data_IF_741493037092
#
_entry.id   IF_741493037092
#
_cell.length_a   1.000
_cell.length_b   1.000
_cell.length_c   1.000
_cell.angle_alpha   90.00
_cell.angle_beta   90.00
_cell.angle_gamma   90.00
#
_symmetry.space_group_name_H-M   'P 1'
#
loop_
_entity.id
_entity.type
_entity.pdbx_description
1 polymer ?
#
# COMPACT_ATOMS: atom_id res chain seq x y z
N UNK A 1 -11.13 10.96 -7.25
CA UNK A 1 -10.83 10.60 -8.93
C UNK A 1 -9.15 9.99 -9.32
N UNK A 2 -8.32 10.27 -8.55
CA UNK A 2 -6.73 8.90 -8.70
C UNK A 2 -7.30 8.28 -8.04
N UNK A 3 -7.33 7.84 -6.82
CA UNK A 3 -7.63 6.52 -5.99
C UNK A 3 -8.29 5.52 -6.77
N UNK A 4 -9.25 6.25 -7.26
CA UNK A 4 -10.23 5.45 -8.36
C UNK A 4 -9.80 4.57 -9.59
N UNK A 5 -9.08 5.60 -10.59
CA UNK A 5 -8.23 5.39 -12.03
C UNK A 5 -7.49 3.95 -11.35
N UNK A 6 -6.56 4.53 -10.03
CA UNK A 6 -5.47 3.22 -9.48
C UNK A 6 -6.32 2.38 -9.00
N UNK A 7 -7.30 2.19 -8.45
CA UNK A 7 -7.70 0.34 -8.67
C UNK A 7 -8.52 -0.27 -9.60
N UNK A 8 -8.72 0.76 -10.86
CA UNK A 8 -9.40 0.43 -12.15
C UNK A 8 -8.09 0.07 -12.61
N UNK A 9 -7.05 0.63 -12.98
CA UNK A 9 -5.50 0.15 -13.18
C UNK A 9 -5.19 -1.32 -13.29
N UNK A 10 -5.05 -1.35 -11.73
CA UNK A 10 -4.35 -2.16 -11.35
C UNK A 10 -5.53 -3.59 -11.33
N UNK A 11 -6.97 -3.30 -11.13
CA UNK A 11 -7.70 -4.28 -11.59
C UNK A 11 -7.62 -4.81 -13.17
N UNK A 12 -7.88 -3.99 -13.96
CA UNK A 12 -7.80 -3.86 -15.70
C UNK A 12 -5.90 -4.80 -15.38
N UNK A 13 -4.93 -4.40 -15.00
CA UNK A 13 -3.68 -4.85 -14.96
C UNK A 13 -3.81 -6.49 -14.71
N UNK A 14 -4.67 -7.03 -14.00
CA UNK A 14 -4.60 -8.08 -13.44
C UNK A 14 -6.17 -9.23 -13.82
N UNK A 15 -6.88 -8.71 -14.70
CA UNK A 15 -7.92 -9.46 -15.32
C UNK A 15 -6.51 -10.51 -16.36
N UNK A 16 -7.21 -11.67 -16.50
CA UNK A 16 -6.52 -12.46 -17.06
C UNK A 16 -7.18 -12.37 -19.09
N UNK A 17 -6.20 -12.97 -19.44
CA UNK A 17 -6.26 -12.50 -20.84
C UNK A 17 -7.38 -13.36 -21.78
N UNK A 18 -8.43 -12.98 -22.67
CA UNK A 18 -8.89 -14.08 -23.60
C UNK A 18 -8.28 -14.87 -24.17
N UNK A 19 -8.24 -16.23 -23.71
CA UNK A 19 -7.55 -17.46 -24.37
C UNK A 19 -6.99 -17.86 -23.51
N UNK A 20 -6.61 -18.16 -22.16
CA UNK A 20 -6.03 -18.64 -21.23
C UNK A 20 -7.44 -19.57 -21.08
N UNK A 21 -6.48 -21.15 -20.08
CA UNK A 21 -7.50 -22.51 -20.36
C UNK A 21 -8.69 -21.98 -19.54
N UNK A 22 -9.04 -21.15 -19.00
CA UNK A 22 -9.90 -20.64 -17.95
C UNK A 22 -10.50 -19.53 -17.97
N UNK A 23 -11.41 -19.47 -19.33
CA UNK A 23 -12.98 -18.04 -19.15
C UNK A 23 -13.96 -18.84 -18.26
N UNK A 24 -13.20 -19.13 -16.83
CA UNK A 24 -14.86 -19.15 -15.39
C UNK A 24 -15.28 -17.72 -16.12
N UNK A 25 -16.96 -18.32 -16.07
CA UNK A 25 -17.93 -17.28 -15.99
C UNK A 25 -17.62 -16.39 -14.85
N UNK A 26 -17.41 -14.78 -15.62
CA UNK A 26 -16.60 -13.72 -14.36
C UNK A 26 -17.82 -13.23 -13.31
N UNK A 27 -18.55 -14.08 -12.75
CA UNK A 27 -19.82 -13.79 -12.00
C UNK A 27 -19.99 -15.37 -11.47
N UNK A 28 -19.62 -16.74 -12.02
CA UNK A 28 -19.62 -18.03 -10.96
C UNK A 28 -19.45 -18.13 -9.52
N UNK A 29 -18.53 -17.54 -8.98
CA UNK A 29 -17.91 -17.43 -7.93
C UNK A 29 -18.95 -17.83 -6.83
N UNK A 30 -18.87 -18.26 -5.92
CA UNK A 30 -20.11 -18.31 -4.76
C UNK A 30 -20.41 -17.02 -3.83
N UNK A 31 -21.53 -16.47 -3.55
CA UNK A 31 -21.69 -15.14 -2.99
C UNK A 31 -20.63 -14.83 -1.47
N UNK A 32 -20.61 -15.98 -1.24
CA UNK A 32 -19.99 -15.47 -0.33
C UNK A 32 -18.25 -15.65 -0.28
N UNK A 33 -18.21 -16.16 -0.98
CA UNK A 33 -16.70 -15.40 -1.25
C UNK A 33 -16.70 -13.73 -2.11
N UNK A 34 -17.71 -13.09 -2.96
CA UNK A 34 -17.93 -11.86 -2.60
C UNK A 34 -17.19 -11.10 -1.69
N UNK A 35 -18.06 -11.81 -0.38
CA UNK A 35 -18.71 -10.84 0.70
C UNK A 35 -17.38 -10.90 1.70
N UNK A 36 -16.68 -12.31 1.37
CA UNK A 36 -15.49 -12.24 2.42
C UNK A 36 -14.44 -11.43 1.51
N UNK A 37 -14.59 -10.98 0.28
CA UNK A 37 -13.68 -10.41 -0.39
C UNK A 37 -13.76 -8.89 0.07
N UNK A 38 -14.94 -8.46 0.18
CA UNK A 38 -15.31 -7.25 0.71
C UNK A 38 -15.11 -6.93 1.92
N UNK A 39 -15.39 -7.85 2.80
CA UNK A 39 -14.64 -7.70 4.27
C UNK A 39 -13.19 -7.78 4.27
N UNK A 40 -12.97 -8.70 3.68
CA UNK A 40 -10.94 -8.45 3.34
C UNK A 40 -10.48 -7.29 3.31
N UNK A 41 -10.81 -6.25 2.19
CA UNK A 41 -10.45 -5.36 1.79
C UNK A 41 -10.98 -4.00 3.11
N UNK A 42 -12.10 -4.21 3.39
CA UNK A 42 -12.31 -3.15 4.18
C UNK A 42 -11.12 -3.53 5.91
N UNK A 43 -10.74 -4.87 6.04
CA UNK A 43 -9.80 -4.89 7.51
C UNK A 43 -8.71 -4.70 6.94
N UNK A 44 -8.19 -4.43 5.76
CA UNK A 44 -6.92 -4.46 5.25
C UNK A 44 -6.62 -2.86 5.36
N UNK A 45 -8.01 -2.45 4.53
CA UNK A 45 -7.64 -0.53 4.99
C UNK A 45 -8.06 -0.04 6.46
N UNK A 46 -8.64 -0.72 7.23
CA UNK A 46 -8.45 -0.29 8.49
C UNK A 46 -7.02 -0.64 9.48
N UNK A 47 -6.85 -1.42 9.19
CA UNK A 47 -5.27 -2.16 9.64
C UNK A 47 -4.51 -1.13 9.23
N UNK A 48 -4.54 -0.60 8.04
CA UNK A 48 -3.37 0.09 7.43
C UNK A 48 -3.59 1.81 7.96
N UNK A 49 -4.65 2.37 7.90
CA UNK A 49 -5.26 3.31 8.42
C UNK A 49 -5.14 3.11 10.37
N UNK A 50 -5.12 2.33 11.03
CA UNK A 50 -5.32 2.60 12.26
C UNK A 50 -3.38 2.80 12.56
N UNK A 51 -2.84 1.51 11.62
CA UNK A 51 -1.05 1.50 12.00
C UNK A 51 -0.44 2.77 11.88
N UNK A 52 -1.45 3.85 10.68
CA UNK A 52 -0.84 5.09 10.36
C UNK A 52 -1.28 5.90 11.64
N UNK A 53 -2.11 5.52 11.84
CA UNK A 53 -2.81 6.72 13.40
C UNK A 53 -1.87 6.44 14.66
N UNK A 54 -1.68 4.84 14.87
CA UNK A 54 -0.95 4.52 15.99
C UNK A 54 0.75 5.16 15.79
N UNK A 55 1.02 5.18 15.14
CA UNK A 55 2.52 5.43 14.66
C UNK A 55 2.86 6.82 14.55
N UNK A 56 2.12 7.49 14.28
CA UNK A 56 1.82 9.37 14.23
C UNK A 56 0.95 10.27 15.49
N UNK A 57 0.40 9.01 16.06
CA UNK A 57 -0.22 9.58 17.12
C UNK A 57 0.84 9.59 18.13
N UNK A 58 1.60 8.78 18.71
CA UNK A 58 3.02 8.22 19.33
C UNK A 58 4.47 8.93 19.40
N UNK A 59 4.78 10.04 20.23
CA UNK A 59 6.02 10.85 19.80
C UNK A 59 7.09 9.55 20.21
N UNK A 60 6.89 8.27 20.36
CA UNK A 60 8.02 7.09 20.81
C UNK A 60 8.92 7.16 19.24
N UNK A 61 10.73 6.50 19.91
CA UNK A 61 11.00 6.27 18.65
C UNK A 61 10.51 5.06 17.76
N UNK A 62 10.53 5.41 16.15
CA UNK A 62 9.87 4.28 15.28
C UNK A 62 10.42 3.07 15.17
N UNK A 63 11.89 2.71 16.15
CA UNK A 63 12.74 1.24 16.55
C UNK A 63 11.50 0.44 17.83
N UNK A 64 11.43 1.49 18.38
CA UNK A 64 10.18 1.17 19.71
C UNK A 64 8.56 0.49 19.54
N UNK A 65 8.13 1.53 18.78
CA UNK A 65 6.76 1.07 17.93
C UNK A 65 6.45 -0.30 17.09
N UNK A 66 7.93 -0.38 16.19
CA UNK A 66 8.11 -1.50 15.41
C UNK A 66 8.40 -2.91 16.20
N UNK A 67 9.37 -3.04 17.71
CA UNK A 67 8.87 -3.92 18.51
C UNK A 67 7.98 -3.85 18.84
N UNK A 68 7.11 -3.26 19.66
CA UNK A 68 5.99 -3.41 20.00
C UNK A 68 4.89 -4.34 18.86
N UNK A 69 4.79 -3.67 17.68
CA UNK A 69 3.70 -4.25 16.67
C UNK A 69 4.22 -5.34 16.22
N UNK A 70 5.53 -5.65 16.02
CA UNK A 70 6.09 -6.81 15.20
C UNK A 70 5.83 -7.82 16.66
N UNK A 71 6.10 -7.68 17.64
CA UNK A 71 6.17 -8.66 19.12
C UNK A 71 4.56 -9.25 18.58
N UNK A 72 3.36 -8.29 18.92
CA UNK A 72 1.94 -8.75 18.94
C UNK A 72 2.11 -9.46 17.90
N UNK A 73 2.60 -9.19 16.46
CA UNK A 73 2.43 -9.76 15.12
C UNK A 73 3.09 -11.43 15.19
N UNK A 74 4.05 -11.03 16.02
CA UNK A 74 4.76 -12.62 15.70
C UNK A 74 3.67 -13.87 16.62
N UNK A 75 3.46 -13.00 17.91
CA UNK A 75 2.60 -14.06 18.58
C UNK A 75 1.31 -14.47 17.82
N UNK A 76 0.57 -13.89 17.20
CA UNK A 76 -0.57 -13.74 16.89
C UNK A 76 0.10 -14.65 15.76
N UNK A 77 1.08 -14.96 14.47
CA UNK A 77 0.88 -15.54 13.67
C UNK A 77 1.90 -16.92 14.55
N UNK A 78 2.31 -17.23 15.82
CA UNK A 78 2.40 -18.36 16.33
C UNK A 78 1.50 -19.24 16.62
N UNK A 79 0.39 -18.21 17.32
CA UNK A 79 -0.47 -18.42 17.92
C UNK A 79 -1.59 -19.07 16.59
N UNK A 80 -1.30 -18.91 15.39
CA UNK A 80 -2.04 -19.46 14.21
C UNK A 80 -1.36 -20.94 14.11
N UNK A 81 -0.19 -21.13 14.18
CA UNK A 81 0.39 -22.01 13.49
C UNK A 81 0.10 -23.56 14.66
N UNK A 82 -0.04 -23.07 15.78
CA UNK A 82 -0.35 -24.07 16.89
C UNK A 82 -1.83 -24.14 16.20
N UNK A 83 -3.01 -23.33 16.15
CA UNK A 83 -3.73 -24.07 16.03
C UNK A 83 -4.31 -24.38 14.84
N UNK A 84 -3.36 -24.39 14.17
CA UNK A 84 -3.46 -24.91 12.45
C UNK A 84 -3.01 -26.39 12.75
N UNK A 85 -1.95 -26.53 13.71
CA UNK A 85 -1.54 -28.43 14.35
C UNK A 85 -2.47 -29.03 15.18
N UNK A 86 -3.25 -28.48 15.88
CA UNK A 86 -4.08 -28.39 16.78
C UNK A 86 -5.26 -29.31 16.06
N UNK A 87 -5.87 -28.76 15.13
CA UNK A 87 -7.08 -28.65 14.16
C UNK A 87 -6.37 -30.04 13.09
N UNK A 88 -4.96 -30.34 12.77
CA UNK A 88 -4.55 -31.44 11.68
C UNK A 88 -4.06 -32.49 12.51
N UNK A 89 -4.27 -32.36 13.69
CA UNK A 89 -4.21 -33.58 14.60
C UNK A 89 -2.86 -34.20 15.39
N UNK A 90 -1.96 -32.97 14.91
CA UNK A 90 -0.53 -33.53 15.08
C UNK A 90 0.10 -34.26 13.59
N UNK A 91 -0.74 -34.43 12.82
CA UNK A 91 -0.23 -35.64 11.59
C UNK A 91 0.98 -35.88 11.02
N UNK A 92 1.42 -34.35 11.26
CA UNK A 92 2.79 -33.83 10.41
C UNK A 92 3.60 -33.61 11.39
N UNK A 93 3.52 -33.83 12.70
CA UNK A 93 3.92 -33.51 13.69
C UNK A 93 4.14 -31.99 13.95
N UNK A 94 4.86 -31.06 15.23
CA UNK A 94 4.55 -29.98 15.26
C UNK A 94 5.24 -28.97 14.61
N UNK A 95 4.90 -27.54 14.47
CA UNK A 95 4.87 -26.49 13.87
C UNK A 95 6.51 -26.58 13.55
N UNK A 96 7.17 -26.43 15.45
CA UNK A 96 8.50 -26.12 15.15
C UNK A 96 9.70 -27.22 14.36
N UNK A 97 9.12 -28.42 14.28
CA UNK A 97 10.07 -29.19 13.85
C UNK A 97 9.76 -29.02 11.89
N UNK A 98 8.43 -28.62 11.67
CA UNK A 98 8.59 -28.06 10.32
C UNK A 98 8.85 -27.12 9.80
N UNK A 99 8.80 -25.95 10.57
CA UNK A 99 9.37 -24.39 10.05
C UNK A 99 10.36 -24.44 8.91
N UNK A 100 11.50 -25.20 9.73
CA UNK A 100 12.71 -24.98 8.29
C UNK A 100 12.47 -25.87 7.19
N UNK A 101 11.48 -27.00 7.38
CA UNK A 101 11.99 -27.82 6.27
C UNK A 101 11.51 -27.45 4.92
N UNK A 102 12.66 -27.66 3.74
CA UNK A 102 11.87 -27.59 2.55
C UNK A 102 12.60 -25.49 2.17
N UNK A 103 13.64 -25.09 3.43
CA UNK A 103 13.92 -23.74 2.83
C UNK A 103 14.65 -23.98 2.24
N UNK A 104 15.36 -23.33 1.00
CA UNK A 104 16.02 -23.40 -0.25
C UNK A 104 16.73 -21.57 -0.13
N UNK A 105 17.68 -21.49 -0.59
CA UNK A 105 18.52 -20.35 -0.75
C UNK A 105 17.61 -19.17 -1.51
N UNK A 106 16.60 -19.51 -1.95
CA UNK A 106 15.38 -18.44 -2.67
C UNK A 106 14.42 -18.31 -1.13
N UNK A 107 13.83 -19.26 -0.99
CA UNK A 107 13.34 -18.98 0.32
C UNK A 107 13.76 -17.84 1.27
N UNK A 108 14.95 -18.00 1.82
CA UNK A 108 15.92 -16.72 2.31
C UNK A 108 15.35 -15.85 1.99
N UNK A 109 16.00 -15.60 1.18
CA UNK A 109 16.22 -14.09 0.07
C UNK A 109 14.38 -13.34 0.19
N UNK A 110 13.25 -14.38 -0.16
CA UNK A 110 12.09 -14.04 0.11
C UNK A 110 11.58 -13.37 1.82
N UNK A 111 12.24 -14.23 2.68
CA UNK A 111 12.04 -13.95 4.17
C UNK A 111 12.85 -12.63 4.41
N UNK A 112 14.21 -12.32 3.55
CA UNK A 112 14.87 -11.35 3.68
C UNK A 112 14.41 -9.97 3.23
N UNK A 113 13.55 -10.32 1.83
CA UNK A 113 13.06 -9.10 1.23
C UNK A 113 11.80 -8.68 2.01
N UNK A 114 10.97 -9.50 2.50
CA UNK A 114 9.61 -9.53 3.25
C UNK A 114 9.53 -8.71 4.53
N UNK A 115 10.97 -9.19 5.10
CA UNK A 115 11.26 -8.50 5.90
C UNK A 115 11.79 -7.12 6.22
N UNK A 116 11.95 -6.89 5.13
CA UNK A 116 13.16 -5.45 4.57
C UNK A 116 11.59 -4.39 4.18
N UNK A 117 11.00 -5.00 3.29
CA UNK A 117 9.74 -4.06 3.00
C UNK A 117 8.95 -3.80 4.12
N UNK A 118 8.49 -5.04 5.19
CA UNK A 118 7.45 -4.71 6.03
C UNK A 118 8.38 -3.16 7.05
N UNK A 119 9.78 -3.16 7.16
CA UNK A 119 10.49 -1.97 7.92
C UNK A 119 10.26 -0.63 7.39
N UNK A 120 10.64 -0.79 5.88
CA UNK A 120 10.23 0.28 4.89
C UNK A 120 8.33 0.88 4.88
N UNK A 121 7.81 -0.39 4.88
CA UNK A 121 6.18 0.46 5.19
C UNK A 121 6.08 0.64 6.40
N UNK A 122 6.79 0.35 7.66
CA UNK A 122 6.62 1.22 8.83
C UNK A 122 7.37 2.59 9.16
N UNK A 123 8.26 2.83 7.75
CA UNK A 123 8.89 3.95 8.24
C UNK A 123 7.82 4.97 7.00
N UNK A 124 6.97 4.00 5.86
CA UNK A 124 6.28 5.28 5.11
C UNK A 124 4.91 5.86 6.09
N UNK A 125 4.65 4.73 7.05
CA UNK A 125 3.55 5.02 7.83
C UNK A 125 4.00 6.17 8.91
N UNK A 126 5.11 6.24 9.24
CA UNK A 126 4.82 7.01 10.47
C UNK A 126 5.61 8.20 10.03
N UNK A 127 6.42 8.64 8.51
CA UNK A 127 6.80 9.76 8.14
C UNK A 127 6.29 10.05 6.36
N UNK A 128 5.34 8.89 6.54
CA UNK A 128 4.23 9.76 4.74
C UNK A 128 3.05 9.20 5.76
N UNK A 129 2.19 8.94 4.39
CA UNK A 129 0.80 8.58 4.59
C UNK A 129 0.37 6.90 4.09
N UNK A 130 -0.75 6.69 4.54
CA UNK A 130 -1.17 4.94 3.91
C UNK A 130 -1.30 4.86 2.60
N UNK A 131 -1.69 6.38 1.77
CA UNK A 131 -1.83 6.16 0.81
C UNK A 131 -0.79 6.51 -0.15
N UNK A 132 0.42 7.09 0.00
CA UNK A 132 1.29 6.72 -0.26
C UNK A 132 1.89 5.36 -0.64
N UNK A 133 1.95 5.08 0.31
CA UNK A 133 2.38 2.86 0.82
C UNK A 133 1.00 2.36 -0.47
N UNK A 134 -0.23 2.41 -0.66
CA UNK A 134 -0.97 2.01 -1.81
C UNK A 134 -0.53 2.35 -2.87
N UNK A 135 -0.07 3.84 -3.36
CA UNK A 135 0.81 4.13 -4.83
C UNK A 135 2.22 3.20 -5.09
N UNK A 136 3.12 3.23 -3.59
CA UNK A 136 4.22 2.38 -3.98
C UNK A 136 3.81 1.60 -4.47
N UNK A 137 3.38 0.49 -3.55
CA UNK A 137 2.62 -0.98 -3.94
C UNK A 137 1.86 -1.37 -5.56
N UNK A 138 1.71 -0.33 -5.64
CA UNK A 138 0.64 -0.88 -6.85
C UNK A 138 1.76 -0.26 -7.77
N UNK A 139 2.79 0.74 -7.97
CA UNK A 139 3.93 0.94 -9.06
C UNK A 139 4.72 -0.15 -8.90
N UNK A 140 5.02 -1.47 -7.56
CA UNK A 140 6.06 -2.60 -7.48
C UNK A 140 5.11 -3.75 -8.35
N UNK A 141 3.80 -3.71 -8.30
CA UNK A 141 3.37 -4.64 -8.88
C UNK A 141 3.12 -4.10 -10.18
N UNK A 142 2.99 -3.15 -11.05
CA UNK A 142 3.37 -3.00 -11.99
C UNK A 142 5.01 -3.15 -12.73
N UNK A 143 5.90 -2.62 -12.16
CA UNK A 143 7.03 -3.06 -12.14
C UNK A 143 7.33 -4.51 -12.30
N UNK A 144 7.15 -5.50 -11.32
CA UNK A 144 6.69 -7.25 -11.51
C UNK A 144 6.39 -7.78 -12.92
N UNK A 145 5.34 -6.99 -12.87
CA UNK A 145 4.56 -7.63 -13.96
C UNK A 145 5.88 -7.13 -15.45
N UNK A 146 6.27 -6.01 -16.05
CA UNK A 146 7.22 -5.50 -16.34
C UNK A 146 8.30 -6.71 -16.62
N UNK A 147 9.11 -6.49 -15.56
CA UNK A 147 10.13 -8.02 -15.40
C UNK A 147 9.59 -9.29 -15.32
N UNK A 148 8.57 -9.27 -15.35
CA UNK A 148 7.98 -10.78 -15.85
C UNK A 148 8.00 -11.26 -17.56
N UNK A 149 7.38 -10.17 -17.81
CA UNK A 149 7.74 -10.55 -19.40
C UNK A 149 8.87 -10.33 -19.80
N UNK A 150 9.94 -9.46 -19.55
CA UNK A 150 11.60 -9.60 -19.64
C UNK A 150 12.10 -11.10 -19.09
N UNK A 151 12.16 -11.39 -18.12
CA UNK A 151 12.61 -12.43 -17.16
C UNK A 151 11.98 -14.02 -17.33
N UNK A 152 10.81 -14.13 -17.27
CA UNK A 152 10.39 -15.26 -17.46
C UNK A 152 9.60 -15.69 -19.15
N UNK A 153 9.39 -14.17 -19.99
CA UNK A 153 8.90 -14.72 -21.41
C UNK A 153 7.50 -14.67 -21.37
N UNK A 154 7.07 -13.92 -20.34
CA UNK A 154 5.10 -14.07 -19.92
C UNK A 154 4.74 -13.25 -20.87
N UNK A 155 4.00 -13.46 -21.85
CA UNK A 155 3.17 -12.92 -23.06
C UNK A 155 2.45 -11.56 -22.73
N UNK A 156 2.68 -10.35 -22.72
CA UNK A 156 2.37 -9.59 -22.04
C UNK A 156 0.39 -9.23 -23.27
N UNK A 157 0.01 -9.19 -21.98
CA UNK A 157 -1.68 -8.50 -22.95
C UNK A 157 -2.05 -7.44 -22.98
N UNK A 158 -3.22 -6.94 -23.88
CA UNK A 158 -3.40 -5.79 -23.94
C UNK A 158 -4.01 -5.00 -22.15
N UNK A 159 -4.48 -5.85 -21.93
CA UNK A 159 -5.16 -5.41 -20.58
C UNK A 159 -4.08 -4.77 -19.37
N UNK A 160 -2.75 -5.60 -19.59
CA UNK A 160 -1.51 -5.13 -19.09
C UNK A 160 -0.87 -3.72 -19.59
N UNK A 161 -1.12 -3.12 -20.57
CA UNK A 161 -0.57 -2.24 -20.62
C UNK A 161 -1.55 -1.24 -20.96
N UNK A 162 -2.83 -1.26 -20.90
CA UNK A 162 -3.71 -0.08 -20.67
C UNK A 162 -3.75 0.17 -18.71
N UNK A 163 -3.76 -1.13 -18.53
CA UNK A 163 -3.89 -0.98 -16.70
C UNK A 163 -2.19 0.07 -16.38
N UNK A 164 -1.05 -0.30 -16.82
CA UNK A 164 0.10 0.74 -17.46
C UNK A 164 -0.38 2.11 -17.01
N UNK A 165 -0.56 2.36 -18.02
CA UNK A 165 -1.26 3.58 -18.72
C UNK A 165 -1.81 4.70 -17.91
N UNK A 166 -3.01 3.81 -17.08
CA UNK A 166 -4.63 4.14 -16.62
C UNK A 166 -3.24 4.60 -15.29
N UNK A 167 -2.50 3.55 -14.68
CA UNK A 167 -2.25 3.83 -13.44
C UNK A 167 -0.92 5.29 -13.50
N UNK A 168 -0.22 5.00 -14.48
CA UNK A 168 0.85 6.62 -14.85
C UNK A 168 -0.38 7.36 -14.83
N UNK A 169 -1.16 7.44 -15.54
CA UNK A 169 -2.33 8.93 -15.60
C UNK A 169 -2.69 9.00 -13.93
N UNK A 170 -3.16 7.92 -13.40
CA UNK A 170 -3.49 7.95 -11.67
C UNK A 170 -2.40 9.12 -11.07
N UNK A 171 -0.75 8.51 -11.00
CA UNK A 171 -0.21 8.65 -10.00
C UNK A 171 0.69 9.99 -10.69
N UNK A 172 0.32 10.46 -12.03
CA UNK A 172 0.56 11.99 -12.57
C UNK A 172 -1.17 13.29 -11.85
N UNK A 173 -1.25 12.90 -11.88
CA UNK A 173 -3.01 13.31 -11.31
C UNK A 173 -2.94 13.46 -9.87
N UNK A 174 -2.45 12.82 -9.15
CA UNK A 174 -2.76 12.58 -7.62
C UNK A 174 -1.20 13.35 -6.97
N UNK A 175 -0.26 13.19 -7.82
CA UNK A 175 1.36 13.95 -7.45
C UNK A 175 1.84 15.32 -8.04
N UNK A 176 0.87 15.46 -9.35
CA UNK A 176 1.15 16.89 -10.03
C UNK A 176 1.02 18.16 -9.03
N UNK A 177 1.01 19.13 -9.08
CA UNK A 177 0.84 20.61 -8.46
C UNK A 177 -0.49 21.04 -8.87
N UNK A 178 -1.48 21.77 -8.28
CA UNK A 178 -2.99 22.15 -8.72
C UNK A 178 -2.87 23.35 -10.15
N UNK A 179 -1.54 23.73 -9.95
CA UNK A 179 -1.37 25.14 -11.17
C UNK A 179 -0.98 24.31 -13.10
N UNK A 180 -0.62 22.79 -12.55
CA UNK A 180 -0.44 22.12 -13.90
C UNK A 180 -2.15 21.59 -14.21
N UNK A 181 -2.73 21.00 -13.40
CA UNK A 181 -3.97 20.95 -13.74
C UNK A 181 -4.97 21.35 -13.83
N UNK A 182 -5.31 22.95 -13.32
CA UNK A 182 -6.20 24.00 -13.62
C UNK A 182 -5.38 24.63 -14.54
N UNK A 183 -5.56 25.34 -15.55
CA UNK A 183 -5.00 26.28 -16.50
C UNK A 183 -4.86 28.11 -15.04
N UNK A 184 -5.28 28.18 -13.69
CA UNK A 184 -5.71 28.82 -12.92
C UNK A 184 -4.01 30.16 -13.14
N UNK A 185 -4.46 31.26 -14.15
CA UNK A 185 -3.04 32.25 -13.60
C UNK A 185 -2.64 32.11 -12.71
N UNK A 186 -1.20 32.08 -12.29
CA UNK A 186 -0.68 32.16 -11.02
C UNK A 186 -1.07 33.76 -10.21
N UNK A 187 -1.52 33.43 -9.16
CA UNK A 187 -2.05 34.51 -8.47
C UNK A 187 -1.06 34.76 -7.94
N UNK A 188 -0.52 36.05 -7.95
CA UNK A 188 0.16 37.51 -7.80
C UNK A 188 0.03 37.09 -5.84
N UNK A 189 1.03 37.09 -5.70
CA UNK A 189 0.85 36.87 -4.18
C UNK A 189 1.04 38.30 -4.10
N UNK A 190 0.01 39.41 -3.54
CA UNK A 190 0.05 40.81 -3.00
C UNK A 190 1.12 40.47 -1.37
N UNK A 191 2.22 40.87 -1.41
CA UNK A 191 3.00 40.80 -0.33
C UNK A 191 1.96 41.89 1.04
N UNK A 192 1.57 41.26 2.09
CA UNK A 192 0.32 42.55 2.88
C UNK A 192 1.52 42.70 4.14
N UNK A 193 2.58 42.86 3.65
CA UNK A 193 3.58 44.05 4.98
C UNK A 193 3.93 45.62 4.85
N UNK A 194 3.09 46.12 3.80
CA UNK A 194 3.01 47.72 3.39
C UNK A 194 2.54 48.69 3.73
N UNK A 195 1.82 48.15 4.73
CA UNK A 195 0.33 49.54 4.94
C UNK A 195 0.07 49.59 6.24
N UNK A 196 0.45 49.35 7.20
CA UNK A 196 0.10 49.98 8.64
C UNK A 196 1.35 49.95 9.99
N UNK A 197 2.35 50.72 9.40
CA UNK A 197 2.64 51.68 10.81
C UNK A 197 3.84 52.93 9.81
N UNK A 198 2.58 54.07 9.74
CA UNK A 198 2.82 55.40 10.36
C UNK A 198 1.62 56.21 10.18
N UNK A 199 1.09 55.76 11.39
CA UNK A 199 0.41 57.21 11.91
C UNK A 199 -0.39 56.80 13.53
N UNK A 200 0.19 57.14 14.43
CA UNK A 200 -0.48 58.07 15.64
C UNK A 200 0.80 58.72 16.66
N UNK A 201 1.31 59.97 16.29
CA UNK A 201 1.91 60.84 17.34
C UNK A 201 0.41 61.04 18.35
N UNK A 202 0.43 60.28 19.24
CA UNK A 202 -0.30 61.00 20.18
C UNK A 202 -0.12 61.90 20.88
N UNK A 203 -0.18 63.33 20.53
CA UNK A 203 -0.06 63.97 21.93
C UNK A 203 -0.66 63.81 22.85
N UNK A 204 -0.37 63.82 24.12
CA UNK A 204 -1.27 64.15 25.51
C UNK A 204 -0.08 63.85 26.20
N UNK A 205 0.59 65.12 27.49
CA UNK A 205 -0.26 66.34 27.88
C UNK A 205 0.52 67.37 29.04
N UNK A 206 0.47 67.83 28.91
CA UNK A 206 0.53 68.65 30.54
C UNK A 206 2.10 68.86 30.95
#
# INVERSE_FOLDING_TARGET
MAIILLAVGTTMSQVQGCGEASCDSLFSAPIQGYMLGVLSACLSALAGVYTEFLMKQNNDSLYWQNVQLYTFGAILNMARLVVDDFRAGYEKGPWWQRLFNGYSVTTWMVVLNLGSTGLLVSWLMKYADNIVKVYSTSMAMLLTMVLSVFLFSFKPTLQLFLGIIICMMSLHMYFAPPSMLVGLPPTVRSDPDSLVIVSDDHKAES
#
